data_IF_235935165583
#
_entry.id   IF_235935165583
#
_cell.length_a   1.000
_cell.length_b   1.000
_cell.length_c   1.000
_cell.angle_alpha   90.00
_cell.angle_beta   90.00
_cell.angle_gamma   90.00
#
_symmetry.space_group_name_H-M   'P 1'
#
loop_
_entity.id
_entity.type
_entity.pdbx_description
1 polymer ?
#
# COMPACT_ATOMS: atom_id res chain seq x y z
N UNK A 1 -16.55 13.41 10.41
CA UNK A 1 -15.77 13.08 9.41
C UNK A 1 -15.04 11.78 9.45
N UNK A 2 -14.94 10.88 9.17
CA UNK A 2 -13.36 10.12 9.43
C UNK A 2 -12.83 9.90 8.17
N UNK A 3 -11.88 9.06 8.25
CA UNK A 3 -10.88 8.78 6.70
C UNK A 3 -10.93 7.50 6.74
N UNK A 4 -10.65 6.95 5.68
CA UNK A 4 -10.19 5.70 5.95
C UNK A 4 -8.44 5.69 4.62
N UNK A 5 -7.65 4.76 5.62
CA UNK A 5 -6.62 4.49 5.19
C UNK A 5 -6.57 3.16 4.71
N UNK A 6 -5.54 3.44 3.49
CA UNK A 6 -5.57 1.80 2.84
C UNK A 6 -3.82 2.03 2.46
N UNK A 7 -3.60 0.61 2.54
CA UNK A 7 -2.16 0.49 2.06
C UNK A 7 -2.20 -0.42 1.05
N UNK A 8 -1.73 -0.29 -0.43
CA UNK A 8 -1.59 -0.81 -2.00
C UNK A 8 -0.38 -0.93 -2.56
N UNK A 9 -0.29 -1.49 -3.57
CA UNK A 9 1.09 -1.63 -3.95
C UNK A 9 1.06 -3.66 -4.47
N UNK A 10 1.91 -3.97 -4.36
CA UNK A 10 2.57 -4.94 -5.10
C UNK A 10 3.60 -4.87 -6.29
N UNK A 11 4.32 -5.99 -7.06
CA UNK A 11 5.05 -6.14 -7.52
C UNK A 11 5.06 -5.35 -9.29
N UNK A 12 5.62 -4.45 -9.45
CA UNK A 12 5.45 -3.76 -10.61
C UNK A 12 6.28 -4.21 -11.70
N UNK A 13 6.23 -4.07 -13.16
CA UNK A 13 6.76 -4.94 -14.39
C UNK A 13 8.69 -4.60 -14.44
N UNK A 14 8.66 -2.99 -13.77
CA UNK A 14 9.89 -2.75 -14.03
C UNK A 14 10.02 -1.49 -12.78
N UNK A 15 11.17 -0.93 -12.85
CA UNK A 15 11.67 0.38 -11.77
C UNK A 15 10.96 1.58 -12.51
N UNK A 16 10.28 1.52 -13.08
CA UNK A 16 9.44 2.75 -13.59
C UNK A 16 7.71 2.78 -12.48
N UNK A 17 7.45 1.63 -12.04
CA UNK A 17 6.42 1.62 -11.37
C UNK A 17 5.29 1.56 -12.15
N UNK A 18 4.83 1.23 -13.17
CA UNK A 18 3.68 2.33 -13.95
C UNK A 18 2.72 0.88 -14.41
N UNK A 19 3.32 0.07 -13.93
CA UNK A 19 2.11 -1.55 -14.20
C UNK A 19 2.37 -1.93 -13.28
N UNK A 20 1.51 -3.16 -12.57
CA UNK A 20 1.65 -3.94 -11.40
C UNK A 20 2.10 -5.71 -12.76
N UNK A 21 2.45 -6.17 -11.51
CA UNK A 21 2.57 -7.41 -12.42
C UNK A 21 0.96 -8.03 -11.69
N UNK A 22 0.27 -9.31 -12.74
CA UNK A 22 -1.04 -9.34 -12.62
C UNK A 22 -0.79 -10.26 -11.44
N UNK A 23 -2.08 -10.11 -10.56
CA UNK A 23 -1.77 -11.30 -9.26
C UNK A 23 -1.51 -10.87 -8.08
N UNK A 24 -0.27 -9.90 -8.32
CA UNK A 24 0.55 -9.40 -7.11
C UNK A 24 0.22 -8.30 -6.56
N UNK A 25 -1.03 -7.56 -6.71
CA UNK A 25 -1.84 -7.02 -6.28
C UNK A 25 -1.91 -7.52 -5.11
N UNK A 26 -1.96 -5.75 -3.87
CA UNK A 26 -2.13 -5.97 -2.38
C UNK A 26 -2.94 -5.02 -1.68
N UNK A 27 -3.91 -5.55 -1.44
CA UNK A 27 -4.96 -4.08 -0.46
C UNK A 27 -4.94 -4.46 1.09
N UNK A 28 -4.18 -3.63 1.62
CA UNK A 28 -4.49 -3.55 2.91
C UNK A 28 -5.53 -2.55 3.74
N UNK A 29 -6.56 -2.86 4.94
CA UNK A 29 -7.21 -1.84 5.20
C UNK A 29 -8.86 -2.33 5.62
N UNK A 30 -9.57 -1.48 5.61
CA UNK A 30 -8.99 -0.07 5.74
C UNK A 30 -8.28 0.09 7.44
N UNK A 31 -7.75 1.09 7.63
CA UNK A 31 -7.19 1.38 8.67
C UNK A 31 -8.04 2.90 9.03
N UNK A 32 -8.49 2.90 10.36
CA UNK A 32 -9.30 4.05 10.89
C UNK A 32 -8.12 5.27 11.43
N UNK A 33 -6.86 4.66 11.34
CA UNK A 33 -5.76 5.63 11.56
C UNK A 33 -4.65 5.61 10.94
N UNK A 34 -3.92 6.83 10.35
CA UNK A 34 -2.80 6.89 9.69
C UNK A 34 -2.10 6.15 10.42
N UNK A 35 -1.53 6.34 11.78
CA UNK A 35 -0.49 5.72 12.21
C UNK A 35 -0.90 4.07 12.20
N UNK A 36 -1.88 3.73 11.95
CA UNK A 36 -1.87 1.94 11.88
C UNK A 36 -1.46 1.47 10.45
N UNK A 37 -1.84 2.53 9.33
CA UNK A 37 -1.64 2.52 8.01
C UNK A 37 -0.11 2.63 7.95
N UNK A 38 0.47 3.50 8.46
CA UNK A 38 2.46 3.51 8.29
C UNK A 38 2.56 2.77 8.37
N UNK A 39 1.71 1.85 9.73
CA UNK A 39 3.08 0.76 10.60
C UNK A 39 3.13 -0.62 9.18
N UNK A 40 2.07 -0.58 8.71
CA UNK A 40 1.58 -1.81 7.82
C UNK A 40 2.29 -1.36 6.75
N UNK A 41 2.76 -0.05 6.22
CA UNK A 41 3.46 0.25 4.94
C UNK A 41 5.01 0.09 4.84
N UNK A 42 5.41 -0.02 6.36
CA UNK A 42 6.48 0.20 7.14
C UNK A 42 6.90 -1.16 7.05
N UNK A 43 6.44 -2.36 7.16
CA UNK A 43 6.74 -3.58 7.32
C UNK A 43 6.44 -4.21 6.06
N UNK A 44 5.66 -3.86 5.29
CA UNK A 44 5.50 -4.14 3.56
C UNK A 44 6.67 -3.96 2.95
N UNK A 45 7.09 -2.41 3.37
CA UNK A 45 8.17 -1.92 2.45
C UNK A 45 9.42 -2.05 2.78
N UNK A 46 10.07 -2.44 4.34
CA UNK A 46 10.88 -2.98 4.85
C UNK A 46 11.75 -3.96 4.90
N UNK A 47 10.61 -4.93 4.60
CA UNK A 47 10.87 -6.62 4.90
C UNK A 47 11.97 -6.80 4.32
N UNK A 48 12.22 -7.76 4.59
CA UNK A 48 14.00 -8.69 4.32
C UNK A 48 13.84 -8.79 2.48
N UNK A 49 12.63 -9.43 2.68
CA UNK A 49 12.48 -9.82 0.56
C UNK A 49 11.77 -9.14 -0.11
N UNK A 50 12.09 -7.40 -0.10
CA UNK A 50 11.06 -6.60 -0.88
C UNK A 50 11.81 -6.65 -2.18
N UNK A 51 11.09 -6.87 -3.29
CA UNK A 51 12.01 -7.03 -4.41
C UNK A 51 12.47 -5.55 -5.08
N UNK A 52 13.19 -4.80 -5.87
CA UNK A 52 13.09 -3.62 -6.32
C UNK A 52 12.14 -3.30 -6.96
N UNK A 53 11.39 -4.02 -7.55
CA UNK A 53 10.66 -3.85 -8.36
C UNK A 53 8.89 -3.22 -7.66
N UNK A 54 8.93 -3.86 -6.03
CA UNK A 54 7.88 -3.99 -5.48
C UNK A 54 7.63 -2.39 -4.77
N UNK A 55 6.28 -2.21 -4.52
CA UNK A 55 6.11 -0.93 -4.19
C UNK A 55 4.91 -1.26 -3.32
N UNK A 56 4.67 -0.06 -2.48
CA UNK A 56 3.18 0.62 -1.47
C UNK A 56 3.21 1.76 -1.53
N UNK A 57 1.86 1.95 -1.19
CA UNK A 57 1.50 3.47 -1.13
C UNK A 57 0.66 3.19 0.17
N UNK A 58 0.35 4.40 0.86
CA UNK A 58 -0.87 4.61 1.54
C UNK A 58 -1.67 5.58 0.93
N UNK A 59 -2.96 5.13 0.78
CA UNK A 59 -4.13 5.86 -0.22
C UNK A 59 -5.00 6.42 1.38
N UNK A 60 -5.48 7.06 0.66
CA UNK A 60 -6.51 8.26 1.93
C UNK A 60 -7.60 8.47 1.22
N UNK A 61 -8.63 7.75 1.90
CA UNK A 61 -10.00 7.94 1.52
C UNK A 61 -10.97 8.40 2.54
N UNK A 62 -11.47 9.58 1.80
CA UNK A 62 -12.66 10.65 2.52
C UNK A 62 -13.38 9.62 2.71
N UNK A 63 -14.39 9.28 4.28
CA UNK A 63 -15.93 8.80 4.30
C UNK A 63 -17.02 9.97 4.70
N UNK A 64 -17.76 9.74 3.14
CA UNK A 64 -18.94 11.32 3.48
C UNK A 64 -19.86 10.59 4.33
N UNK A 65 -20.31 11.25 4.84
CA UNK A 65 -21.65 11.00 5.75
C UNK A 65 -22.82 11.80 5.50
#
# INVERSE_FOLDING_TARGET
MGRRYWVIGGQYQDCRFRELEPGTEVIHGHYSDEIKARMEWQRLTFRDRCAATERYSICVEPVLQ
#
